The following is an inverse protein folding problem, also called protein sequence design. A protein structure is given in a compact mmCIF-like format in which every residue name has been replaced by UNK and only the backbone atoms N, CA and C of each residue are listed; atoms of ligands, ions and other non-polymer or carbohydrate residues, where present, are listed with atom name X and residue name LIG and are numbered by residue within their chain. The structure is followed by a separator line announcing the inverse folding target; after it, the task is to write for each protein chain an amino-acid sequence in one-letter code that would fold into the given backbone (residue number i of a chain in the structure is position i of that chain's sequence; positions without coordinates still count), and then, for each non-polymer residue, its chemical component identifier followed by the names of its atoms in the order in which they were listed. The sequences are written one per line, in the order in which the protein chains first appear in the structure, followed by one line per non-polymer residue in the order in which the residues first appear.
data_IF_899295429857
#
_entry.id   IF_899295429857
#
_cell.length_a   1.000
_cell.length_b   1.000
_cell.length_c   1.000
_cell.angle_alpha   90.00
_cell.angle_beta   90.00
_cell.angle_gamma   90.00
#
_symmetry.space_group_name_H-M   'P 1'
#
loop_
_entity.id
_entity.type
_entity.pdbx_description
1 polymer ?
#
# COMPACT_ATOMS: atom_id res chain seq x y z
N UNK A 1 -8.95 3.82 24.70
CA UNK A 1 -9.54 3.98 23.00
C UNK A 1 -8.91 4.34 22.48
N UNK A 2 -8.66 3.77 21.48
CA UNK A 2 -8.07 4.30 20.07
C UNK A 2 -8.35 4.99 19.22
N UNK A 3 -7.51 6.94 19.34
CA UNK A 3 -8.10 7.52 18.31
C UNK A 3 -7.86 7.34 16.81
N UNK A 4 -9.14 6.70 16.26
CA UNK A 4 -9.10 6.68 14.68
C UNK A 4 -9.58 8.00 13.73
N UNK A 5 -8.54 8.45 12.84
CA UNK A 5 -9.21 9.62 12.34
C UNK A 5 -9.54 9.28 10.90
N UNK A 6 -11.06 9.43 10.73
CA UNK A 6 -11.82 9.47 8.81
C UNK A 6 -12.09 10.95 8.39
N UNK A 7 -11.80 10.73 6.90
CA UNK A 7 -11.83 12.12 6.18
C UNK A 7 -12.55 11.03 5.19
N UNK A 8 -14.01 12.03 4.52
CA UNK A 8 -14.49 11.22 3.79
C UNK A 8 -15.12 12.79 2.66
N UNK A 9 -14.94 12.43 1.40
CA UNK A 9 -14.95 13.39 0.13
C UNK A 9 -15.88 12.64 -0.83
N UNK A 10 -16.35 13.84 -1.23
CA UNK A 10 -17.29 13.34 -2.69
C UNK A 10 -15.98 13.60 -3.59
N UNK A 11 -16.08 12.57 -4.51
CA UNK A 11 -15.14 12.22 -5.44
C UNK A 11 -15.72 11.75 -6.81
N UNK A 12 -15.87 12.52 -7.86
CA UNK A 12 -16.16 12.12 -9.38
C UNK A 12 -17.63 11.30 -8.84
N UNK A 13 -18.54 11.86 -7.89
CA UNK A 13 -19.92 11.13 -7.73
C UNK A 13 -19.84 9.93 -6.90
N UNK A 14 -18.88 9.44 -6.46
CA UNK A 14 -19.01 8.69 -5.58
C UNK A 14 -17.85 9.23 -3.90
N UNK A 15 -18.41 8.41 -2.49
CA UNK A 15 -17.85 9.23 -1.47
C UNK A 15 -16.14 7.82 -1.15
N UNK A 16 -15.36 8.72 -1.24
CA UNK A 16 -14.08 8.55 -1.19
C UNK A 16 -14.12 8.72 0.44
N UNK A 17 -13.40 7.30 1.33
CA UNK A 17 -13.13 7.46 2.71
C UNK A 17 -11.88 7.30 3.05
N UNK A 18 -11.44 8.05 3.83
CA UNK A 18 -9.86 7.81 3.98
C UNK A 18 -9.51 7.50 5.89
N UNK A 19 -9.76 6.30 6.03
CA UNK A 19 -9.31 6.07 7.56
C UNK A 19 -7.99 5.52 8.13
N UNK A 20 -7.34 5.83 9.37
CA UNK A 20 -6.54 5.66 9.99
C UNK A 20 -6.00 5.58 11.43
N UNK A 21 -5.14 4.93 11.81
CA UNK A 21 -5.25 4.37 13.48
C UNK A 21 -6.12 3.56 13.44
N UNK A 22 -6.60 2.67 13.06
CA UNK A 22 -7.74 1.38 13.66
C UNK A 22 -6.96 0.21 13.32
N UNK A 23 -5.97 0.16 11.92
CA UNK A 23 -5.45 -1.18 11.39
C UNK A 23 -3.72 -0.73 10.93
N UNK A 24 -3.06 -1.80 11.31
CA UNK A 24 -1.53 -1.49 10.93
C UNK A 24 -0.79 -0.76 11.36
N UNK A 25 -1.09 -0.76 12.94
CA UNK A 25 -0.64 0.50 13.56
C UNK A 25 1.06 0.56 14.13
N UNK A 26 1.49 -0.70 13.74
CA UNK A 26 3.03 -0.69 13.85
C UNK A 26 3.54 -0.48 12.32
N UNK A 27 3.39 -0.06 11.76
CA UNK A 27 4.49 0.66 10.63
C UNK A 27 3.85 2.23 11.07
N UNK A 28 4.99 2.62 10.27
CA UNK A 28 4.77 4.27 10.74
C UNK A 28 3.93 5.11 9.69
N UNK A 29 3.25 4.83 8.60
CA UNK A 29 1.47 5.25 8.05
C UNK A 29 1.01 3.92 7.86
N UNK A 30 -0.03 4.24 8.22
CA UNK A 30 -1.35 3.12 7.67
C UNK A 30 -2.45 3.99 7.47
N UNK A 31 -2.67 3.95 5.93
CA UNK A 31 -4.50 4.31 5.22
C UNK A 31 -5.26 3.23 4.86
N UNK A 32 -6.94 2.94 5.07
CA UNK A 32 -7.79 2.34 4.14
C UNK A 32 -8.41 3.30 3.77
N UNK A 33 -8.33 3.32 2.44
CA UNK A 33 -8.82 3.77 1.40
C UNK A 33 -10.10 3.18 1.12
N UNK A 34 -11.42 3.50 0.98
CA UNK A 34 -12.63 3.12 0.55
C UNK A 34 -13.05 4.11 -0.21
N UNK A 35 -13.48 3.34 -1.68
CA UNK A 35 -14.56 4.03 -2.53
C UNK A 35 -14.90 3.67 -3.59
N UNK A 36 -16.51 3.63 -2.77
CA UNK A 36 -17.44 2.71 -3.12
C UNK A 36 -17.85 1.26 -2.61
N UNK A 37 -17.55 0.31 -3.10
CA UNK A 37 -17.12 -1.25 -3.01
C UNK A 37 -15.85 -1.38 -2.45
N UNK A 38 -15.20 -0.61 -3.15
CA UNK A 38 -13.59 -0.87 -3.16
C UNK A 38 -12.82 -0.42 -2.06
N UNK A 39 -11.94 -1.46 -1.07
CA UNK A 39 -11.41 -1.23 -0.14
C UNK A 39 -9.59 -1.38 -0.60
N UNK A 40 -8.64 -0.36 -0.41
CA UNK A 40 -7.53 -0.32 -0.15
C UNK A 40 -6.64 -0.49 0.86
N UNK A 41 -5.71 -0.91 1.74
CA UNK A 41 -5.01 -0.35 2.85
C UNK A 41 -3.75 -0.56 2.31
N UNK A 42 -3.34 0.64 2.63
CA UNK A 42 -1.87 1.38 1.97
C UNK A 42 -1.26 1.72 3.25
N UNK A 43 -0.06 1.16 3.55
CA UNK A 43 1.15 1.24 4.87
C UNK A 43 2.35 1.26 4.44
N UNK A 44 2.97 2.27 4.78
CA UNK A 44 4.35 2.56 4.90
C UNK A 44 5.18 2.49 6.05
N UNK A 45 6.31 1.67 5.68
CA UNK A 45 7.12 1.52 6.61
C UNK A 45 8.76 2.05 6.51
N UNK A 46 8.93 2.93 6.88
CA UNK A 46 10.88 3.71 6.96
C UNK A 46 11.95 2.81 7.84
N UNK A 47 12.73 2.64 7.66
CA UNK A 47 14.10 2.73 8.59
C UNK A 47 14.52 3.88 9.26
N UNK A 48 14.43 3.16 10.53
CA UNK A 48 15.57 4.61 11.37
C UNK A 48 16.29 4.23 10.69
N UNK A 49 17.31 3.95 10.56
CA UNK A 49 18.82 3.73 10.66
C UNK A 49 19.01 3.28 8.86
N UNK A 50 19.98 4.57 8.30
CA UNK A 50 20.40 4.00 7.17
C UNK A 50 21.48 3.02 7.01
N UNK A 51 21.36 2.07 6.39
CA UNK A 51 22.07 0.74 6.20
C UNK A 51 24.06 1.68 6.35
N UNK A 52 24.82 1.06 6.14
CA UNK A 52 26.19 1.56 6.33
C UNK A 52 26.65 0.56 4.31
N UNK A 53 26.97 2.03 3.83
CA UNK A 53 27.23 1.41 2.64
C UNK A 53 26.16 1.49 1.38
N UNK A 54 25.25 2.41 1.72
CA UNK A 54 24.02 2.54 0.68
C UNK A 54 24.05 3.45 -0.28
N UNK A 55 24.51 3.08 -1.30
CA UNK A 55 24.96 4.00 -2.84
C UNK A 55 23.30 4.55 -3.12
N UNK A 56 22.31 3.99 -3.21
CA UNK A 56 21.10 4.45 -3.96
C UNK A 56 20.07 4.27 -2.37
N UNK A 57 19.10 5.47 -3.20
CA UNK A 57 17.64 5.16 -2.23
C UNK A 57 17.28 3.86 -2.58
N UNK A 58 16.93 3.33 -1.63
CA UNK A 58 16.24 1.90 -1.09
C UNK A 58 14.48 2.15 -1.23
N UNK A 59 14.18 1.76 -2.01
CA UNK A 59 12.28 2.57 -2.09
C UNK A 59 12.03 0.86 -3.06
N UNK A 60 11.10 0.05 -1.63
CA UNK A 60 10.10 -1.12 -2.69
C UNK A 60 8.74 -0.82 -2.66
N UNK A 61 7.84 -0.84 -3.63
CA UNK A 61 6.80 -1.05 -3.57
C UNK A 61 6.25 -1.95 -4.05
N UNK A 62 5.45 -2.80 -3.26
CA UNK A 62 4.92 -3.65 -3.50
C UNK A 62 2.85 -3.76 -3.74
N UNK A 63 2.64 -3.36 -5.20
CA UNK A 63 1.12 -3.40 -4.95
C UNK A 63 0.15 -5.06 -4.86
N UNK A 64 -0.16 -5.88 -3.93
CA UNK A 64 -0.71 -6.97 -4.01
C UNK A 64 -2.48 -7.06 -4.61
N UNK A 65 -2.86 -8.03 -5.07
CA UNK A 65 -4.40 -8.26 -5.10
C UNK A 65 -4.34 -10.22 -4.22
N UNK A 66 -5.77 -9.63 -3.53
CA UNK A 66 -6.35 -10.87 -2.89
C UNK A 66 -7.08 -11.55 -3.62
N UNK A 67 -7.23 -13.08 -3.66
CA UNK A 67 -8.27 -13.70 -4.75
C UNK A 67 -9.62 -13.59 -3.85
N UNK A 68 -9.35 -13.57 -2.20
CA UNK A 68 -10.03 -13.25 -1.59
C UNK A 68 -10.87 -11.78 -2.05
N UNK A 69 -10.25 -10.78 -2.43
CA UNK A 69 -11.41 -9.86 -2.88
C UNK A 69 -12.36 -9.96 -4.04
N UNK A 70 -12.42 -10.89 -4.45
CA UNK A 70 -13.43 -11.60 -5.74
C UNK A 70 -14.38 -12.23 -5.41
N UNK A 71 -14.37 -13.19 -4.02
CA UNK A 71 -14.89 -13.98 -3.91
C UNK A 71 -14.45 -15.04 -3.98
N UNK A 72 -13.10 -15.25 -4.76
CA UNK A 72 -12.95 -16.54 -5.05
C UNK A 72 -11.18 -17.48 -4.49
N UNK A 73 -11.24 -18.18 -4.68
CA UNK A 73 -10.27 -19.18 -3.97
C UNK A 73 -9.10 -19.45 -5.21
N UNK A 74 -7.94 -19.31 -4.98
CA UNK A 74 -6.57 -19.30 -6.06
C UNK A 74 -6.35 -20.53 -6.92
N UNK A 75 -6.72 -20.72 -8.09
CA UNK A 75 -6.48 -21.92 -8.94
C UNK A 75 -5.14 -22.87 -8.73
N UNK A 76 -4.48 -22.27 -8.37
CA UNK A 76 -3.06 -22.89 -8.36
C UNK A 76 -2.94 -24.51 -7.55
N UNK A 77 -2.27 -25.17 -7.85
CA UNK A 77 -1.52 -26.22 -7.39
C UNK A 77 -1.78 -25.97 -5.40
N UNK A 78 -1.33 -24.93 -4.88
CA UNK A 78 -0.78 -24.55 -3.48
C UNK A 78 -1.69 -23.54 -2.75
N UNK A 79 -3.24 -23.07 -4.05
CA UNK A 79 -4.41 -22.57 -3.38
C UNK A 79 -3.85 -21.45 -2.55
N UNK A 80 -3.04 -20.41 -3.39
CA UNK A 80 -2.19 -19.29 -2.39
C UNK A 80 -1.55 -18.53 -3.71
N UNK A 81 -1.61 -17.01 -3.15
CA UNK A 81 -0.74 -16.25 -4.14
C UNK A 81 0.40 -15.94 -3.87
N UNK A 82 1.56 -16.77 -4.96
CA UNK A 82 2.52 -16.58 -4.54
C UNK A 82 3.18 -15.64 -4.90
N UNK A 83 3.64 -15.76 -6.28
CA UNK A 83 4.18 -14.66 -7.21
C UNK A 83 3.70 -13.63 -7.43
N UNK A 84 4.61 -12.15 -7.62
CA UNK A 84 3.45 -11.08 -7.94
C UNK A 84 3.32 -11.76 -9.41
N UNK A 85 1.71 -11.03 -10.20
CA UNK A 85 1.35 -11.18 -11.58
C UNK A 85 2.18 -10.44 -11.98
N UNK A 86 1.91 -9.84 -13.55
CA UNK A 86 2.23 -9.05 -14.51
C UNK A 86 1.41 -7.94 -14.25
N UNK A 87 0.03 -7.67 -13.84
CA UNK A 87 -0.57 -6.47 -13.16
C UNK A 87 -0.07 -5.88 -11.90
N UNK A 88 0.23 -6.77 -11.09
CA UNK A 88 0.92 -6.73 -9.87
C UNK A 88 2.09 -5.85 -9.97
N UNK A 89 2.68 -6.01 -10.58
CA UNK A 89 4.10 -5.98 -11.11
C UNK A 89 4.20 -3.98 -11.76
N UNK A 90 3.20 -4.56 -12.56
CA UNK A 90 2.72 -2.70 -13.50
C UNK A 90 2.38 -2.03 -12.82
N UNK A 91 1.77 -2.12 -11.54
CA UNK A 91 0.47 -1.57 -10.68
C UNK A 91 1.86 -0.78 -9.77
N UNK A 92 2.89 -1.82 -9.28
CA UNK A 92 3.33 -1.34 -8.65
C UNK A 92 4.48 -0.73 -8.88
N UNK A 93 4.97 -0.75 -10.27
CA UNK A 93 5.80 0.21 -11.13
C UNK A 93 5.19 1.89 -11.33
N UNK A 94 3.77 1.63 -11.56
CA UNK A 94 3.24 2.74 -11.88
C UNK A 94 3.13 3.89 -10.65
N UNK A 95 3.28 2.84 -9.27
CA UNK A 95 2.88 3.98 -8.27
C UNK A 95 4.24 4.21 -7.48
N UNK A 96 5.62 3.21 -7.97
CA UNK A 96 6.92 3.45 -7.64
C UNK A 96 7.70 4.85 -8.34
N UNK A 97 6.97 5.20 -9.92
CA UNK A 97 7.58 6.19 -10.60
C UNK A 97 7.62 7.60 -9.86
N UNK A 98 6.10 8.06 -9.80
CA UNK A 98 5.69 9.00 -9.43
C UNK A 98 6.18 9.35 -7.68
N UNK A 99 6.60 8.92 -6.78
CA UNK A 99 7.02 8.74 -5.41
C UNK A 99 8.83 8.82 -5.25
N UNK A 100 9.11 8.18 -6.09
CA UNK A 100 10.64 8.13 -6.17
C UNK A 100 11.42 9.41 -6.51
N UNK A 101 11.04 10.13 -7.37
CA UNK A 101 11.71 11.47 -7.58
C UNK A 101 11.32 12.20 -5.99
N UNK A 102 10.10 12.81 -5.39
CA UNK A 102 9.56 13.28 -4.18
C UNK A 102 10.31 12.87 -3.11
N UNK A 103 10.67 12.18 -3.13
CA UNK A 103 11.43 11.44 -1.76
C UNK A 103 13.27 11.76 -1.84
N UNK A 104 13.72 12.15 -2.96
CA UNK A 104 14.89 12.62 -3.49
C UNK A 104 15.79 13.95 -2.68
N UNK A 105 14.67 15.03 -2.03
CA UNK A 105 14.88 16.54 -1.61
C UNK A 105 14.43 15.98 -0.19
N UNK A 106 13.30 15.42 0.02
CA UNK A 106 13.19 16.07 1.49
C UNK A 106 13.13 14.92 2.63
N UNK A 107 13.43 13.40 2.18
CA UNK A 107 13.48 12.79 3.15
C UNK A 107 14.36 11.60 3.18
N UNK A 108 15.56 11.73 3.98
CA UNK A 108 16.54 10.98 4.49
C UNK A 108 16.26 9.73 5.23
N UNK A 109 15.23 9.33 4.61
CA UNK A 109 14.66 8.24 5.74
C UNK A 109 14.59 7.05 4.19
N UNK A 110 14.56 5.68 4.46
CA UNK A 110 14.81 4.64 3.45
C UNK A 110 13.30 3.86 3.71
N UNK A 111 12.29 4.24 2.84
CA UNK A 111 10.98 3.66 2.50
C UNK A 111 11.12 1.95 2.39
N UNK A 112 11.34 1.13 3.34
CA UNK A 112 11.43 -0.23 3.25
C UNK A 112 10.23 -1.16 2.16
N UNK A 113 8.99 -0.85 2.51
CA UNK A 113 8.07 -1.41 1.64
C UNK A 113 6.76 -0.13 2.09
N UNK A 114 5.77 0.16 0.86
CA UNK A 114 4.56 0.38 0.32
C UNK A 114 3.99 -1.23 0.12
N UNK A 115 3.06 -1.35 0.82
CA UNK A 115 1.94 -2.80 0.72
C UNK A 115 0.58 -1.62 0.28
N UNK A 116 0.09 -1.76 -0.78
CA UNK A 116 -1.30 -1.84 -1.05
C UNK A 116 -2.09 -3.59 -0.75
N UNK A 117 -3.20 -3.92 -0.11
CA UNK A 117 -4.05 -5.07 -0.30
C UNK A 117 -5.15 -4.39 -0.57
N UNK A 118 -5.72 -5.46 -2.01
CA UNK A 118 -7.55 -4.75 -2.35
C UNK A 118 -8.46 -5.67 -1.88
N UNK A 119 -9.26 -5.01 -1.19
CA UNK A 119 -10.68 -5.67 -0.91
C UNK A 119 -11.86 -5.12 -2.30
N UNK A 120 -12.46 -6.03 -3.21
CA UNK A 120 -13.69 -5.54 -3.22
C UNK A 120 -14.89 -6.34 -2.43
N UNK A 121 -15.44 -6.44 -1.73
CA UNK A 121 -16.77 -7.04 -0.94
C UNK A 121 -17.78 -6.19 -1.96
#
# INVERSE_FOLDING_TARGET
MFKTHKVEIEWAGRPLILETGKIARQADGAVLATYGETIVLATVVSAKNPKPDQDFFPLTVNYQEKTYAVGKIPGGYFKRESRPSENETLISRLIDRPIRPLLSTVIKMTLKSLSLLYSMI
#
